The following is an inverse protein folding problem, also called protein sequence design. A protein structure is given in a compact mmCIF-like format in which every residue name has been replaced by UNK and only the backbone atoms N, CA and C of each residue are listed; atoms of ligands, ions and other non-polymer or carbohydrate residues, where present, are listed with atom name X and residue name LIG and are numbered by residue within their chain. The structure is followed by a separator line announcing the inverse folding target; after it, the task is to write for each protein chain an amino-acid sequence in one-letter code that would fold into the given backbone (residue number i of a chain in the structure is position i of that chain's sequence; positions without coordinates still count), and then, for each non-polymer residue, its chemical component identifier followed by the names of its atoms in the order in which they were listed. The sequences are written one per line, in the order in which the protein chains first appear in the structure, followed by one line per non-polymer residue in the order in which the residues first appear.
data_IF_889240853869
#
_entry.id   IF_889240853869
#
_cell.length_a   1.000
_cell.length_b   1.000
_cell.length_c   1.000
_cell.angle_alpha   90.00
_cell.angle_beta   90.00
_cell.angle_gamma   90.00
#
_symmetry.space_group_name_H-M   'P 1'
#
loop_
_entity.id
_entity.type
_entity.pdbx_description
1 polymer ?
#
# COMPACT_ATOMS: atom_id res chain seq x y z
N UNK A 1 -3.25 -45.20 -38.01
CA UNK A 1 -4.16 -45.67 -38.62
C UNK A 1 -5.36 -45.72 -37.34
N UNK A 2 -6.46 -45.14 -37.51
CA UNK A 2 -8.08 -44.94 -36.80
C UNK A 2 -7.84 -45.62 -35.09
N UNK A 3 -7.98 -44.43 -33.72
CA UNK A 3 -8.93 -43.63 -33.87
C UNK A 3 -10.03 -44.12 -33.57
N UNK A 4 -10.67 -45.05 -32.57
CA UNK A 4 -11.69 -45.78 -31.80
C UNK A 4 -12.69 -44.27 -31.27
N UNK A 5 -14.00 -43.78 -32.09
CA UNK A 5 -15.11 -43.11 -31.49
C UNK A 5 -15.84 -43.96 -30.55
N UNK A 6 -15.77 -42.57 -29.71
CA UNK A 6 -16.61 -43.02 -28.39
C UNK A 6 -17.75 -41.80 -28.11
N UNK A 7 -19.23 -42.24 -28.68
CA UNK A 7 -20.08 -41.63 -28.62
C UNK A 7 -20.64 -40.51 -27.66
N UNK A 8 -20.75 -39.86 -27.86
CA UNK A 8 -21.28 -38.68 -26.63
C UNK A 8 -22.98 -38.92 -26.76
N UNK A 9 -23.87 -39.96 -26.02
CA UNK A 9 -25.04 -39.92 -26.05
C UNK A 9 -25.43 -39.10 -25.17
N UNK A 10 -26.28 -38.09 -26.01
CA UNK A 10 -27.03 -36.40 -24.66
C UNK A 10 -28.60 -37.39 -24.63
N UNK A 11 -29.59 -37.18 -23.81
CA UNK A 11 -30.45 -37.39 -23.69
C UNK A 11 -31.50 -36.06 -23.34
N UNK A 12 -32.20 -36.39 -24.86
CA UNK A 12 -33.41 -34.91 -24.49
C UNK A 12 -34.43 -35.31 -24.02
N UNK A 13 -35.17 -34.13 -23.54
CA UNK A 13 -37.11 -34.32 -22.91
C UNK A 13 -36.50 -33.34 -21.57
N UNK A 14 -37.21 -31.78 -21.30
CA UNK A 14 -38.27 -31.60 -22.11
C UNK A 14 -38.51 -30.19 -20.92
N UNK A 15 -39.14 -29.31 -21.24
CA UNK A 15 -39.46 -27.73 -21.01
C UNK A 15 -39.26 -27.44 -19.97
N UNK A 16 -39.23 -26.31 -19.29
CA UNK A 16 -39.13 -25.36 -18.55
C UNK A 16 -38.66 -24.80 -16.65
N UNK A 17 -38.36 -23.65 -16.63
CA UNK A 17 -37.79 -22.47 -17.14
C UNK A 17 -36.43 -21.71 -16.65
N UNK A 18 -35.44 -21.32 -17.79
CA UNK A 18 -34.13 -20.10 -17.12
C UNK A 18 -33.99 -20.36 -15.83
N UNK A 19 -33.05 -21.07 -15.47
CA UNK A 19 -31.90 -20.50 -14.35
C UNK A 19 -30.64 -20.82 -15.36
N UNK A 20 -30.52 -19.93 -16.68
CA UNK A 20 -29.09 -19.75 -16.96
C UNK A 20 -28.24 -19.26 -16.41
N UNK A 21 -27.40 -19.19 -15.83
CA UNK A 21 -26.01 -18.42 -15.29
C UNK A 21 -25.59 -19.01 -14.28
N UNK A 22 -25.78 -20.21 -13.51
CA UNK A 22 -24.21 -20.37 -12.58
C UNK A 22 -24.18 -22.21 -12.72
N UNK A 23 -23.91 -22.89 -13.89
CA UNK A 23 -23.78 -24.41 -13.96
C UNK A 23 -22.60 -24.22 -14.95
N UNK A 24 -22.12 -23.39 -15.47
CA UNK A 24 -20.74 -24.11 -16.09
C UNK A 24 -19.73 -24.69 -15.16
N UNK A 25 -19.46 -25.69 -15.55
CA UNK A 25 -18.72 -27.04 -14.62
C UNK A 25 -16.97 -26.30 -14.79
N UNK A 26 -17.11 -25.64 -13.42
CA UNK A 26 -16.13 -24.84 -12.86
C UNK A 26 -14.39 -26.17 -12.13
N UNK A 27 -14.71 -26.68 -12.83
CA UNK A 27 -13.00 -27.62 -12.71
C UNK A 27 -11.91 -26.64 -12.16
N UNK A 28 -11.32 -26.52 -10.81
CA UNK A 28 -10.46 -25.43 -10.61
C UNK A 28 -9.07 -26.52 -10.64
N UNK A 29 -9.07 -27.98 -11.03
CA UNK A 29 -8.03 -28.33 -11.59
C UNK A 29 -7.85 -28.21 -13.43
N UNK A 30 -8.01 -26.78 -13.09
CA UNK A 30 -7.77 -26.49 -15.03
C UNK A 30 -6.27 -27.05 -15.87
N UNK A 31 -5.80 -27.42 -17.06
CA UNK A 31 -4.69 -27.62 -17.56
C UNK A 31 -4.12 -26.86 -16.84
N UNK A 32 -4.40 -25.49 -16.97
CA UNK A 32 -2.77 -24.36 -16.03
C UNK A 32 -2.71 -24.60 -15.10
N UNK A 33 -3.57 -24.76 -14.03
CA UNK A 33 -3.24 -25.42 -12.49
C UNK A 33 -2.54 -26.61 -12.76
N UNK A 34 -2.64 -27.37 -13.45
CA UNK A 34 -1.46 -28.58 -13.40
C UNK A 34 -0.06 -28.69 -14.01
N UNK A 35 -0.60 -27.62 -15.10
CA UNK A 35 1.00 -27.23 -15.41
C UNK A 35 2.10 -26.39 -14.62
N UNK A 36 1.13 -25.50 -13.95
CA UNK A 36 1.67 -24.53 -12.59
C UNK A 36 2.51 -26.01 -11.72
N UNK A 37 1.53 -26.41 -11.50
CA UNK A 37 1.98 -27.81 -10.66
C UNK A 37 3.08 -28.32 -11.03
N UNK A 38 3.28 -28.73 -11.83
CA UNK A 38 4.58 -29.63 -12.63
C UNK A 38 5.34 -28.29 -12.74
N UNK A 39 5.70 -27.44 -12.83
CA UNK A 39 6.89 -26.26 -12.86
C UNK A 39 6.93 -26.36 -11.42
N UNK A 40 6.30 -26.58 -10.34
CA UNK A 40 7.28 -25.91 -8.72
C UNK A 40 6.95 -27.59 -8.16
N UNK A 41 7.33 -28.51 -8.83
CA UNK A 41 7.62 -29.78 -8.63
C UNK A 41 6.71 -30.13 -7.69
N UNK A 42 4.76 -29.81 -7.89
CA UNK A 42 4.25 -30.49 -7.13
C UNK A 42 3.87 -31.68 -7.52
N UNK A 43 3.70 -32.73 -7.07
CA UNK A 43 2.87 -34.19 -7.29
C UNK A 43 1.60 -34.07 -7.05
N UNK A 44 1.15 -34.61 -8.17
CA UNK A 44 -0.60 -34.57 -7.90
C UNK A 44 -0.78 -35.70 -7.37
N UNK A 45 -1.30 -36.30 -6.30
CA UNK A 45 -1.71 -38.22 -6.04
C UNK A 45 -2.81 -38.07 -7.13
N UNK A 46 -3.01 -39.65 -7.47
CA UNK A 46 -3.35 -40.20 -8.90
C UNK A 46 -5.05 -40.77 -8.40
N UNK A 47 -5.49 -39.56 -7.31
CA UNK A 47 -6.74 -39.16 -6.98
C UNK A 47 -7.62 -39.04 -8.18
N UNK A 48 -9.26 -38.96 -8.20
CA UNK A 48 -9.54 -38.21 -9.60
C UNK A 48 -10.00 -37.01 -9.31
N UNK A 49 -9.50 -36.22 -10.23
CA UNK A 49 -9.18 -35.08 -10.68
C UNK A 49 -11.17 -34.36 -9.84
N UNK A 50 -11.51 -35.22 -9.55
CA UNK A 50 -12.97 -34.77 -9.26
C UNK A 50 -12.94 -34.50 -7.31
N UNK A 51 -12.22 -35.64 -7.00
CA UNK A 51 -11.82 -35.40 -5.12
C UNK A 51 -10.75 -34.39 -4.85
N UNK A 52 -9.75 -33.86 -6.12
CA UNK A 52 -9.26 -32.86 -5.78
C UNK A 52 -10.08 -31.83 -5.69
N UNK A 53 -10.82 -31.82 -6.99
CA UNK A 53 -11.48 -30.61 -7.01
C UNK A 53 -12.86 -30.12 -6.56
N UNK A 54 -13.26 -31.45 -5.50
CA UNK A 54 -14.14 -31.21 -4.61
C UNK A 54 -13.33 -30.56 -3.42
N UNK A 55 -12.38 -30.56 -2.69
CA UNK A 55 -11.32 -30.10 -2.05
C UNK A 55 -11.61 -28.53 -2.03
N UNK A 56 -10.75 -28.17 -3.19
CA UNK A 56 -10.12 -26.84 -4.09
C UNK A 56 -11.64 -26.09 -3.58
N UNK A 57 -13.09 -26.82 -4.07
CA UNK A 57 -14.03 -25.79 -3.97
C UNK A 57 -14.69 -25.50 -2.47
N UNK A 58 -14.65 -26.39 -1.93
CA UNK A 58 -15.10 -26.03 -0.47
C UNK A 58 -14.15 -24.73 -0.05
N UNK A 59 -12.91 -25.27 -0.02
CA UNK A 59 -11.52 -24.42 0.32
C UNK A 59 -12.03 -22.77 -0.13
N UNK A 60 -12.20 -22.40 -2.02
CA UNK A 60 -12.73 -21.63 -2.10
C UNK A 60 -13.58 -21.03 -1.80
N UNK A 61 -14.83 -21.89 -1.65
CA UNK A 61 -16.15 -21.48 -0.69
C UNK A 61 -15.86 -20.67 0.45
N UNK A 62 -14.51 -21.31 1.49
CA UNK A 62 -14.02 -20.76 2.77
C UNK A 62 -13.81 -19.40 2.67
N UNK A 63 -12.81 -19.04 1.25
CA UNK A 63 -12.03 -18.01 0.75
C UNK A 63 -13.40 -16.70 0.37
N UNK A 64 -14.52 -17.34 -0.24
CA UNK A 64 -15.37 -16.71 -0.75
C UNK A 64 -16.22 -16.00 0.46
N UNK A 65 -16.52 -16.63 1.28
CA UNK A 65 -17.49 -16.52 2.67
C UNK A 65 -15.91 -15.21 3.34
N UNK A 66 -14.85 -15.69 3.37
CA UNK A 66 -14.05 -14.99 4.48
C UNK A 66 -13.93 -13.31 3.49
N UNK A 67 -13.70 -13.05 2.70
CA UNK A 67 -13.54 -12.14 1.58
C UNK A 67 -14.42 -11.01 1.52
N UNK A 68 -16.04 -11.79 1.30
CA UNK A 68 -17.32 -11.44 1.89
C UNK A 68 -18.09 -10.43 3.38
N UNK A 69 -16.74 -10.46 4.22
CA UNK A 69 -16.84 -10.71 5.43
C UNK A 69 -16.14 -9.19 5.94
N UNK A 70 -16.52 -8.62 6.64
CA UNK A 70 -16.69 -6.93 6.67
C UNK A 70 -15.16 -7.23 7.29
N UNK A 71 -14.18 -6.32 6.13
CA UNK A 71 -12.93 -5.69 7.13
C UNK A 71 -12.86 -4.42 8.17
N UNK A 72 -12.69 -5.05 9.43
CA UNK A 72 -12.39 -3.92 10.36
C UNK A 72 -10.91 -3.22 9.88
N UNK A 73 -11.72 -1.72 9.13
CA UNK A 73 -10.62 -0.75 9.02
C UNK A 73 -10.62 0.78 10.23
N UNK A 74 -10.02 0.95 10.66
CA UNK A 74 -10.08 2.29 11.31
C UNK A 74 -10.47 3.35 10.92
N UNK A 75 -11.62 3.85 10.28
CA UNK A 75 -11.71 4.85 9.66
C UNK A 75 -11.30 6.73 10.83
N UNK A 76 -10.68 7.16 10.05
CA UNK A 76 -10.19 8.48 10.93
C UNK A 76 -11.06 9.27 11.11
N UNK A 77 -11.71 10.27 11.88
CA UNK A 77 -12.05 11.29 11.98
C UNK A 77 -11.98 12.37 10.83
N UNK A 78 -12.55 12.62 9.81
CA UNK A 78 -12.34 13.48 8.68
C UNK A 78 -13.16 14.68 8.93
N UNK A 79 -13.82 14.92 10.24
CA UNK A 79 -14.74 16.00 10.26
C UNK A 79 -13.21 16.88 11.33
N UNK A 80 -12.75 15.92 11.95
CA UNK A 80 -11.80 16.50 13.20
C UNK A 80 -10.62 17.21 12.55
N UNK A 81 -9.81 16.47 11.84
CA UNK A 81 -8.88 16.08 11.17
C UNK A 81 -9.05 16.33 9.30
N UNK A 82 -9.92 17.00 8.58
CA UNK A 82 -9.78 17.18 7.30
C UNK A 82 -8.68 17.20 6.38
N UNK A 83 -8.76 16.30 5.36
CA UNK A 83 -7.68 16.29 4.26
C UNK A 83 -7.99 17.57 3.32
N UNK A 84 -7.06 18.68 3.58
CA UNK A 84 -7.52 19.96 2.89
C UNK A 84 -6.17 20.00 1.65
N UNK A 85 -6.50 20.65 0.45
CA UNK A 85 -5.40 20.97 -0.53
C UNK A 85 -4.70 19.71 -1.49
N UNK A 86 -5.51 18.26 -1.21
CA UNK A 86 -5.13 17.03 -1.84
C UNK A 86 -4.55 17.33 -3.30
N UNK A 87 -3.56 17.73 -4.04
CA UNK A 87 -3.02 17.63 -5.30
C UNK A 87 -1.58 16.98 -5.34
N UNK A 88 -1.86 16.82 -6.74
CA UNK A 88 -0.24 16.23 -7.36
C UNK A 88 0.29 17.77 -7.13
N UNK A 89 1.81 18.54 -7.06
CA UNK A 89 2.43 19.09 -7.08
C UNK A 89 2.77 19.57 -8.73
N UNK A 90 2.76 20.23 -9.45
CA UNK A 90 3.19 20.77 -10.54
C UNK A 90 5.02 20.56 -10.42
N UNK A 91 6.34 20.39 -11.24
CA UNK A 91 7.61 20.03 -11.45
C UNK A 91 7.97 21.48 -11.03
N UNK A 92 7.28 22.69 -11.54
CA UNK A 92 7.80 24.20 -11.40
C UNK A 92 7.49 24.39 -10.04
N UNK A 93 7.13 23.95 -8.90
CA UNK A 93 6.93 24.20 -7.37
C UNK A 93 7.49 23.35 -6.81
N UNK A 94 8.02 22.00 -7.35
CA UNK A 94 8.87 20.95 -6.52
C UNK A 94 10.62 20.61 -7.12
N UNK A 95 10.70 22.32 -6.68
CA UNK A 95 12.48 22.33 -7.03
C UNK A 95 13.37 21.23 -6.29
N UNK A 96 13.28 20.62 -5.11
CA UNK A 96 13.98 19.54 -5.15
C UNK A 96 13.19 18.31 -5.32
N UNK A 97 12.26 18.00 -5.93
CA UNK A 97 11.93 16.58 -5.68
C UNK A 97 11.28 16.09 -4.23
N UNK A 98 11.19 17.43 -3.35
CA UNK A 98 11.06 16.59 -2.08
C UNK A 98 9.55 16.53 -1.68
N UNK A 99 8.62 16.48 -2.53
CA UNK A 99 7.26 16.08 -2.58
C UNK A 99 6.38 15.79 -3.82
N UNK A 100 5.11 14.77 -3.83
CA UNK A 100 4.75 14.59 -4.11
C UNK A 100 3.08 14.99 -4.30
N UNK A 101 2.58 14.42 -3.28
CA UNK A 101 0.40 15.14 -2.84
C UNK A 101 1.39 16.48 -2.09
N UNK A 102 0.30 17.12 -1.92
CA UNK A 102 0.09 18.16 -1.54
C UNK A 102 -0.78 17.71 -0.39
N UNK A 103 -0.74 17.66 0.73
CA UNK A 103 -2.19 17.84 1.85
C UNK A 103 -1.72 18.18 3.21
N UNK A 104 -2.92 19.09 3.69
CA UNK A 104 -2.62 19.58 4.74
C UNK A 104 -3.90 18.82 5.77
N UNK A 105 -3.25 18.50 7.06
CA UNK A 105 -4.32 17.84 7.98
C UNK A 105 -3.85 18.58 9.03
N UNK A 106 -4.78 19.30 9.69
CA UNK A 106 -4.39 19.90 11.07
C UNK A 106 -5.72 19.61 11.94
N UNK A 107 -5.73 19.02 13.09
CA UNK A 107 -7.00 18.75 14.42
C UNK A 107 -7.43 20.42 14.26
N UNK A 108 -9.04 19.90 13.81
CA UNK A 108 -9.81 21.66 13.90
C UNK A 108 -10.16 21.42 15.35
N UNK A 109 -10.05 20.82 16.35
CA UNK A 109 -9.97 21.38 18.13
C UNK A 109 -9.01 22.30 18.81
N UNK A 110 -8.67 23.46 18.55
CA UNK A 110 -7.82 23.78 18.56
C UNK A 110 -6.83 24.62 20.28
N UNK A 111 -8.35 24.50 20.98
CA UNK A 111 -7.16 23.95 22.25
C UNK A 111 -6.69 23.01 22.76
N UNK A 112 -7.04 21.53 21.67
CA UNK A 112 -6.59 20.68 22.08
C UNK A 112 -5.48 20.35 21.31
N UNK A 113 -4.96 20.82 20.21
CA UNK A 113 -3.61 21.11 19.21
C UNK A 113 -3.08 22.12 20.48
N UNK A 114 -3.17 22.96 20.80
CA UNK A 114 -2.43 24.14 21.35
C UNK A 114 -2.11 23.44 22.40
N UNK A 115 -2.63 22.80 23.45
CA UNK A 115 -1.80 21.74 24.73
C UNK A 115 -0.96 20.88 24.08
N UNK A 116 -0.88 20.51 22.92
CA UNK A 116 -0.07 19.63 22.55
C UNK A 116 1.12 19.43 22.00
N UNK A 117 2.69 18.69 22.64
CA UNK A 117 3.70 18.75 22.28
C UNK A 117 4.41 19.19 20.94
N UNK A 118 3.54 19.35 19.77
CA UNK A 118 4.02 19.42 18.58
C UNK A 118 2.97 20.61 18.30
N UNK A 119 2.58 21.12 18.99
CA UNK A 119 1.88 22.28 18.92
C UNK A 119 2.64 23.31 17.81
N UNK A 120 2.36 23.78 16.51
CA UNK A 120 3.25 25.02 15.50
C UNK A 120 4.23 23.97 14.98
N UNK A 121 4.18 22.43 14.99
CA UNK A 121 5.23 22.25 14.27
C UNK A 121 4.71 21.65 12.67
N UNK A 122 5.40 21.56 11.45
CA UNK A 122 4.61 20.94 10.50
C UNK A 122 6.12 19.63 10.55
N UNK A 123 5.12 18.14 9.71
CA UNK A 123 5.59 16.93 9.96
C UNK A 123 5.15 16.51 8.15
N UNK A 124 6.37 16.18 7.30
CA UNK A 124 6.13 15.44 5.91
C UNK A 124 6.17 13.91 6.70
N UNK A 125 5.47 13.33 5.71
CA UNK A 125 5.26 11.73 5.79
C UNK A 125 5.92 11.23 4.22
N UNK A 126 6.68 10.13 4.55
CA UNK A 126 7.23 8.94 3.49
C UNK A 126 5.71 8.85 2.88
N UNK A 127 5.71 8.36 1.19
CA UNK A 127 4.46 7.87 0.94
C UNK A 127 3.84 6.23 1.18
N UNK A 128 4.84 5.50 1.81
CA UNK A 128 4.63 4.04 2.28
C UNK A 128 3.60 4.60 3.69
N UNK A 129 4.10 5.90 4.33
CA UNK A 129 2.57 5.94 5.12
C UNK A 129 1.48 6.31 4.29
N UNK A 130 0.40 5.13 5.46
CA UNK A 130 -1.00 5.30 4.73
C UNK A 130 -1.44 6.79 5.44
N UNK A 131 -2.03 7.63 4.61
CA UNK A 131 -2.96 8.70 4.83
C UNK A 131 -4.48 8.67 3.79
N UNK A 132 -5.84 7.75 4.94
CA UNK A 132 -6.64 8.11 4.24
C UNK A 132 -6.90 9.19 3.32
N UNK A 133 -7.70 8.80 2.50
CA UNK A 133 -8.11 9.37 1.40
C UNK A 133 -6.66 10.22 0.19
N UNK A 134 -5.78 9.76 0.69
CA UNK A 134 -4.56 10.63 0.01
C UNK A 134 -3.86 9.34 -1.23
N UNK A 135 -3.80 9.30 -1.83
CA UNK A 135 -2.97 8.15 -3.34
C UNK A 135 -1.67 7.91 -2.73
N UNK A 136 -1.76 7.06 -2.52
CA UNK A 136 -0.64 6.28 -1.88
C UNK A 136 0.68 5.40 -2.73
N UNK A 137 1.24 5.91 -3.08
CA UNK A 137 2.15 5.64 -4.52
C UNK A 137 3.19 4.60 -4.06
N UNK A 138 3.71 4.03 -3.02
CA UNK A 138 4.63 3.74 -2.20
C UNK A 138 6.24 3.51 -3.19
N UNK A 139 6.40 4.91 -3.96
CA UNK A 139 7.34 5.16 -4.97
C UNK A 139 7.82 3.81 -6.11
N UNK A 140 6.52 3.35 -6.51
CA UNK A 140 6.46 2.12 -7.78
C UNK A 140 6.47 3.29 -8.60
N UNK A 141 6.50 1.92 -9.81
CA UNK A 141 6.27 2.55 -11.49
C UNK A 141 4.98 1.70 -11.32
N UNK A 142 4.33 0.62 -10.35
CA UNK A 142 3.32 -0.33 -10.62
C UNK A 142 1.92 1.52 -10.88
N UNK A 143 1.20 1.31 -12.07
CA UNK A 143 -0.15 1.75 -11.64
C UNK A 143 -1.18 1.61 -10.29
N UNK A 144 -1.20 2.30 -9.77
CA UNK A 144 -1.44 1.87 -8.54
C UNK A 144 -2.88 3.70 -7.90
N UNK A 145 -3.92 3.22 -8.19
CA UNK A 145 -4.98 3.99 -7.93
C UNK A 145 -5.26 3.88 -6.41
N UNK A 146 -4.84 3.53 -5.27
CA UNK A 146 -4.62 2.49 -4.43
C UNK A 146 -4.69 3.99 -3.28
N UNK A 147 -6.07 4.24 -2.91
CA UNK A 147 -6.27 5.08 -1.83
C UNK A 147 -6.50 4.82 -0.46
N UNK A 148 -5.58 4.80 0.25
CA UNK A 148 -5.66 4.11 1.82
C UNK A 148 -7.27 4.58 2.43
N UNK A 149 -7.96 3.70 3.07
CA UNK A 149 -8.73 3.95 3.93
C UNK A 149 -8.92 4.32 5.73
N UNK A 150 -7.67 3.60 6.06
CA UNK A 150 -7.05 4.39 7.30
C UNK A 150 -6.07 5.42 7.37
N UNK A 151 -5.80 6.13 8.35
CA UNK A 151 -4.29 7.03 8.71
C UNK A 151 -3.49 5.58 9.20
N UNK A 152 -2.08 5.35 9.47
CA UNK A 152 -1.20 5.17 10.15
C UNK A 152 -1.23 5.55 11.56
N UNK A 153 -1.07 4.95 12.25
CA UNK A 153 -1.36 5.19 13.23
C UNK A 153 -0.34 6.30 14.40
N UNK A 154 0.85 6.64 13.27
CA UNK A 154 1.92 7.47 13.53
C UNK A 154 0.47 8.76 13.58
N UNK A 155 0.38 8.89 12.42
CA UNK A 155 -0.55 10.33 11.93
C UNK A 155 -1.82 10.40 13.05
N UNK A 156 -2.32 9.55 13.56
CA UNK A 156 -3.07 9.57 14.64
C UNK A 156 -2.74 10.18 15.64
N UNK A 157 -1.61 9.99 16.44
CA UNK A 157 -0.58 10.44 17.32
C UNK A 157 -0.01 11.80 16.93
N UNK A 158 0.31 11.89 15.93
CA UNK A 158 1.04 13.54 15.38
C UNK A 158 -0.13 14.69 15.65
N UNK A 159 -1.42 13.95 14.91
CA UNK A 159 -2.43 15.29 14.67
C UNK A 159 -2.91 15.51 16.49
N UNK A 160 -3.08 14.42 16.96
CA UNK A 160 -3.46 14.64 18.82
C UNK A 160 -2.38 15.34 19.88
N UNK A 161 -1.42 15.32 19.18
CA UNK A 161 -0.09 16.05 20.17
C UNK A 161 -0.04 17.79 19.33
N UNK A 162 -1.17 17.55 18.49
CA UNK A 162 -1.16 19.04 18.20
C UNK A 162 -0.44 19.57 16.83
N UNK A 163 0.65 18.36 16.43
CA UNK A 163 1.16 18.85 15.25
C UNK A 163 0.40 18.56 13.53
N UNK A 164 0.98 19.33 12.46
CA UNK A 164 0.30 19.52 11.53
C UNK A 164 1.40 18.74 10.34
N UNK A 165 0.34 17.77 9.93
CA UNK A 165 0.90 17.02 8.54
C UNK A 165 0.75 18.33 7.20
N UNK A 166 1.61 18.26 6.42
CA UNK A 166 2.26 18.75 5.70
C UNK A 166 3.02 17.96 4.43
N UNK A 167 2.19 17.50 3.38
CA UNK A 167 3.04 16.73 2.13
C UNK A 167 3.03 15.30 2.15
N UNK A 168 2.86 14.67 1.52
CA UNK A 168 3.10 13.47 1.35
C UNK A 168 4.41 12.99 -0.42
N UNK A 169 5.05 11.95 0.50
CA UNK A 169 6.46 11.91 -0.55
C UNK A 169 6.74 10.45 -1.25
N UNK A 170 6.90 10.49 -2.18
CA UNK A 170 7.28 9.49 -3.10
C UNK A 170 8.15 8.57 -2.36
N UNK A 171 8.58 7.70 -1.83
CA UNK A 171 9.56 6.77 -1.39
C UNK A 171 10.05 6.00 -3.08
N UNK A 172 11.08 7.13 -3.48
CA UNK A 172 11.81 5.77 -4.70
C UNK A 172 12.56 4.59 -4.15
N UNK A 173 11.51 3.87 -4.23
CA UNK A 173 12.61 2.34 -3.78
C UNK A 173 13.15 1.56 -5.36
N UNK A 174 13.20 1.99 -6.02
CA UNK A 174 13.47 1.89 -7.60
C UNK A 174 14.76 2.56 -8.74
N UNK A 175 15.54 2.16 -8.68
CA UNK A 175 16.60 3.00 -9.63
C UNK A 175 16.02 2.40 -11.32
N UNK A 176 14.84 2.25 -11.48
CA UNK A 176 14.12 2.24 -12.89
C UNK A 176 13.37 3.64 -12.76
N UNK A 177 13.91 3.88 -13.84
CA UNK A 177 13.33 5.41 -14.31
C UNK A 177 12.33 5.21 -15.57
N UNK A 178 10.92 4.85 -14.91
CA UNK A 178 10.08 4.02 -16.43
C UNK A 178 8.15 5.24 -15.86
N UNK A 179 9.09 6.42 -14.99
CA UNK A 179 7.64 7.01 -15.78
C UNK A 179 7.76 8.73 -16.30
N UNK A 180 7.44 9.30 -16.89
CA UNK A 180 8.41 10.41 -17.72
C UNK A 180 8.01 11.43 -16.82
N UNK A 181 8.60 11.70 -16.13
CA UNK A 181 9.60 12.93 -16.16
C UNK A 181 9.36 13.41 -14.32
N UNK A 182 9.47 12.58 -13.86
CA UNK A 182 9.60 12.74 -12.15
C UNK A 182 11.31 12.85 -11.66
N UNK A 183 11.75 14.04 -12.73
CA UNK A 183 13.39 13.16 -13.02
C UNK A 183 14.14 14.39 -11.73
N UNK A 184 14.71 13.31 -10.37
CA UNK A 184 15.65 13.98 -9.71
C UNK A 184 16.66 15.03 -9.74
N UNK A 185 16.11 15.87 -9.31
CA UNK A 185 16.81 17.39 -9.59
C UNK A 185 17.74 17.33 -8.21
N UNK A 186 18.68 16.61 -8.06
CA UNK A 186 20.11 16.59 -7.07
C UNK A 186 20.73 15.58 -7.95
N UNK A 187 21.39 15.78 -8.49
CA UNK A 187 22.62 14.89 -8.66
C UNK A 187 23.44 15.18 -7.70
N UNK A 188 23.24 15.35 -5.96
CA UNK A 188 24.53 15.15 -4.97
C UNK A 188 24.39 13.65 -5.15
N UNK A 189 25.62 13.25 -5.29
CA UNK A 189 26.34 11.69 -5.71
C UNK A 189 26.04 10.95 -4.90
N UNK A 190 25.04 10.24 -3.96
CA UNK A 190 24.30 9.59 -2.82
C UNK A 190 23.60 8.94 -3.45
N UNK A 191 24.26 7.47 -3.77
CA UNK A 191 23.27 6.71 -4.06
C UNK A 191 22.01 6.01 -2.96
N UNK A 192 20.85 6.60 -2.55
CA UNK A 192 20.09 6.37 -2.11
C UNK A 192 18.44 6.32 -2.06
N UNK A 193 17.84 5.70 -2.18
CA UNK A 193 16.42 4.78 -2.22
C UNK A 193 15.09 6.12 -1.65
N UNK A 194 15.77 7.00 -0.33
CA UNK A 194 14.81 7.21 0.96
C UNK A 194 15.02 9.11 0.88
N UNK A 195 15.70 9.72 0.35
CA UNK A 195 16.02 10.78 0.38
C UNK A 195 15.17 12.60 0.13
N UNK A 196 14.51 11.94 -0.15
CA UNK A 196 12.77 13.24 -0.70
C UNK A 196 12.75 14.00 0.32
N UNK A 197 12.44 13.13 1.03
CA UNK A 197 11.58 13.67 2.80
C UNK A 197 12.66 14.28 3.85
N UNK A 198 13.87 14.01 3.69
CA UNK A 198 15.04 14.79 4.93
C UNK A 198 15.11 15.46 4.18
N UNK A 199 15.65 15.82 2.58
CA UNK A 199 15.73 17.46 2.45
C UNK A 199 14.91 18.11 2.68
N UNK A 200 13.78 18.05 2.83
CA UNK A 200 12.42 19.21 3.20
C UNK A 200 13.08 19.75 4.60
N UNK A 201 13.71 18.69 5.87
CA UNK A 201 13.49 18.54 6.92
C UNK A 201 15.48 20.09 7.07
N UNK A 202 16.11 19.18 5.99
CA UNK A 202 17.21 19.86 5.49
C UNK A 202 17.23 21.40 5.65
N UNK A 203 16.00 21.84 4.49
CA UNK A 203 15.96 23.42 3.82
C UNK A 203 14.72 23.89 4.77
N UNK A 204 14.75 23.51 5.61
CA UNK A 204 13.37 24.01 7.36
C UNK A 204 11.99 24.33 6.09
N UNK A 205 11.86 23.23 4.70
CA UNK A 205 10.41 23.29 4.54
C UNK A 205 9.22 22.58 5.39
N UNK A 206 10.03 22.10 6.18
CA UNK A 206 8.75 21.24 7.16
C UNK A 206 10.05 21.36 8.47
N UNK A 207 9.33 20.80 9.55
CA UNK A 207 10.01 20.93 11.25
C UNK A 207 10.87 19.53 10.98
N UNK A 208 9.85 18.20 10.95
CA UNK A 208 10.59 17.13 10.89
C UNK A 208 9.59 16.29 9.78
N UNK A 209 9.58 14.92 9.83
CA UNK A 209 9.72 13.60 9.00
C UNK A 209 9.59 12.84 9.92
N UNK A 210 8.29 11.77 8.97
CA UNK A 210 7.88 10.13 9.54
C UNK A 210 8.36 9.39 8.12
N UNK A 211 8.80 8.64 8.38
CA UNK A 211 9.27 7.64 7.75
C UNK A 211 10.01 6.07 7.96
N UNK A 212 9.73 5.45 6.64
CA UNK A 212 10.19 3.98 7.15
C UNK A 212 11.83 3.96 7.05
N UNK A 213 12.85 3.23 8.00
CA UNK A 213 14.00 3.17 8.14
C UNK A 213 14.81 3.56 7.34
N UNK A 214 15.80 4.54 8.52
CA UNK A 214 16.20 5.77 8.58
C UNK A 214 17.70 5.86 8.06
N UNK A 215 18.02 5.81 6.65
CA UNK A 215 19.23 5.85 6.40
C UNK A 215 19.66 7.26 5.67
N UNK A 216 18.52 8.67 5.06
CA UNK A 216 19.19 9.34 4.60
C UNK A 216 19.38 10.78 5.63
N UNK A 217 19.34 10.33 6.76
CA UNK A 217 19.38 11.60 7.90
C UNK A 217 20.93 12.45 7.92
N UNK A 218 21.69 11.42 7.58
CA UNK A 218 23.37 11.49 8.60
C UNK A 218 23.93 12.22 6.36
N UNK A 219 23.11 11.81 5.53
CA UNK A 219 23.56 12.29 3.92
C UNK A 219 22.93 13.85 3.94
N UNK A 220 21.93 14.40 4.38
CA UNK A 220 21.14 15.75 4.40
C UNK A 220 21.37 16.56 6.00
N UNK A 221 22.35 16.00 6.40
CA UNK A 221 22.81 16.37 8.12
C UNK A 221 22.25 16.99 9.02
N UNK A 222 20.62 16.04 8.86
CA UNK A 222 19.92 15.39 10.03
C UNK A 222 20.33 14.97 11.09
N UNK A 223 19.54 14.91 12.45
CA UNK A 223 19.37 14.06 13.22
C UNK A 223 17.75 13.37 12.72
N UNK A 224 18.48 11.84 12.58
CA UNK A 224 17.20 10.68 11.85
C UNK A 224 17.70 9.71 13.78
N UNK A 225 16.22 9.16 13.65
CA UNK A 225 15.98 8.41 15.00
C UNK A 225 15.43 7.07 14.26
N UNK A 226 16.19 6.24 14.39
CA UNK A 226 15.42 5.07 14.35
C UNK A 226 15.18 4.14 15.95
N UNK A 227 13.99 3.92 16.15
CA UNK A 227 13.80 3.70 17.67
C UNK A 227 14.06 2.37 17.55
N UNK A 228 14.10 1.73 18.72
CA UNK A 228 13.87 0.25 19.04
C UNK A 228 12.89 -0.60 18.65
N UNK A 229 13.50 -1.70 17.69
CA UNK A 229 12.21 -2.83 16.59
C UNK A 229 10.87 -2.58 17.96
N UNK A 230 9.55 -2.86 16.73
CA UNK A 230 7.97 -2.70 18.43
C UNK A 230 7.86 -1.29 19.12
N UNK A 231 8.73 -0.76 19.24
CA UNK A 231 8.50 0.41 19.97
C UNK A 231 7.02 1.48 19.33
N UNK A 232 7.39 1.80 18.16
CA UNK A 232 6.47 2.63 17.13
C UNK A 232 6.00 1.67 16.62
N UNK A 233 4.56 2.05 16.55
CA UNK A 233 3.70 0.96 15.64
C UNK A 233 3.99 1.43 14.21
N UNK A 234 4.18 0.38 13.54
CA UNK A 234 4.61 -0.38 12.12
C UNK A 234 2.80 -0.14 11.32
N UNK A 235 2.53 -0.16 12.21
CA UNK A 235 0.50 -0.02 11.32
C UNK A 235 -0.06 1.35 10.73
N UNK A 236 -0.40 0.55 9.80
CA UNK A 236 -0.76 1.82 8.37
C UNK A 236 0.60 2.09 7.48
N UNK A 237 1.55 1.27 7.79
CA UNK A 237 2.80 1.73 7.26
C UNK A 237 3.29 0.38 5.72
N UNK A 238 3.46 0.65 4.70
CA UNK A 238 3.92 -0.51 3.67
C UNK A 238 5.08 -1.27 4.16
N UNK A 239 4.83 -2.74 4.86
CA UNK A 239 6.55 -3.25 4.87
C UNK A 239 6.82 -3.84 3.69
N UNK A 240 8.26 -3.64 3.87
CA UNK A 240 8.91 -4.52 3.22
C UNK A 240 9.90 -5.87 3.45
N UNK A 241 10.08 -5.65 4.66
CA UNK A 241 10.43 -6.88 5.71
C UNK A 241 10.38 -6.45 6.71
N UNK A 242 8.84 -7.41 7.06
CA UNK A 242 8.24 -7.17 8.72
C UNK A 242 9.53 -7.47 9.97
N UNK A 243 10.45 -8.28 9.86
CA UNK A 243 11.58 -8.10 10.80
C UNK A 243 12.53 -7.13 11.48
N UNK A 244 12.58 -6.24 10.16
CA UNK A 244 13.58 -5.04 10.24
C UNK A 244 12.75 -3.90 9.61
N UNK A 245 11.78 -3.90 9.58
CA UNK A 245 10.83 -2.60 9.60
C UNK A 245 10.32 -1.71 10.66
N UNK A 246 10.80 -0.62 10.59
CA UNK A 246 10.89 0.61 12.07
C UNK A 246 10.29 1.90 11.16
N UNK A 247 9.67 2.31 11.79
CA UNK A 247 9.00 3.83 11.84
C UNK A 247 10.00 4.45 12.50
N UNK A 248 10.45 6.25 12.01
CA UNK A 248 11.65 6.76 12.43
C UNK A 248 11.32 8.20 12.33
N UNK A 249 12.16 9.40 13.08
CA UNK A 249 11.60 10.21 12.55
C UNK A 249 13.29 11.10 12.26
N UNK A 250 13.09 12.17 11.36
CA UNK A 250 14.04 12.86 11.08
C UNK A 250 13.79 14.34 11.42
N UNK A 251 14.59 15.12 12.00
CA UNK A 251 14.88 16.59 12.80
C UNK A 251 15.71 17.43 12.38
#
# INVERSE_FOLDING_TARGET
MSIASATLFAPTIGHGPSHHGHEESLMLMTPNVLKKCVKINVQIPDDPVEASTAALTTFRHAIEIITAMDDFIPIPDLNRCPRKDVHLLPREKNHLNGWVWRVTIKDTEEERAFNGLLYGKTICLEDNVCIAEVPCLNGTAVPSDWIPKTDATSITRILEAGGTIEFSLILVISQERRRPKILLVFQIHLSMDRSGTAVLVATSQVDMEIGADQGPAAHVGIVGLKPTFGLVPYTGVLSNEFSTDHVGKNS
#
